data_IF_716128426504
#
_entry.id   IF_716128426504
#
_cell.length_a   1.000
_cell.length_b   1.000
_cell.length_c   1.000
_cell.angle_alpha   90.00
_cell.angle_beta   90.00
_cell.angle_gamma   90.00
#
_symmetry.space_group_name_H-M   'P 1'
#
loop_
_entity.id
_entity.type
_entity.pdbx_description
1 polymer ?
#
# COMPACT_ATOMS: atom_id res chain seq x y z
N UNK A 1 -0.02 20.34 5.28
CA UNK A 1 -0.02 20.28 3.94
C UNK A 1 -0.23 18.96 2.89
N UNK A 2 -1.23 18.98 2.53
CA UNK A 2 -2.27 17.85 2.26
C UNK A 2 -2.21 18.54 0.65
N UNK A 3 -1.52 18.56 -0.62
CA UNK A 3 -1.99 18.89 -1.76
C UNK A 3 -2.24 17.54 -2.50
N UNK A 4 -3.13 17.65 -2.97
CA UNK A 4 -3.72 16.64 -4.00
C UNK A 4 -2.95 16.64 -5.36
N UNK A 5 -2.52 15.64 -6.02
CA UNK A 5 -2.53 15.46 -7.35
C UNK A 5 -3.23 14.56 -7.67
N UNK A 6 -4.87 15.56 -7.86
CA UNK A 6 -5.52 14.88 -9.25
C UNK A 6 -5.17 15.35 -10.44
N UNK A 7 -4.44 14.53 -12.07
CA UNK A 7 -3.99 15.57 -12.83
C UNK A 7 -3.88 14.42 -14.17
N UNK A 8 -4.30 14.13 -14.75
CA UNK A 8 -4.50 13.41 -16.38
C UNK A 8 -3.02 13.76 -17.06
N UNK A 9 -2.17 12.65 -17.14
CA UNK A 9 -1.29 12.39 -18.33
C UNK A 9 -0.16 11.11 -17.94
N UNK A 10 -0.30 10.83 -19.27
CA UNK A 10 0.37 9.69 -19.77
C UNK A 10 1.56 9.12 -18.43
N UNK A 11 0.96 7.68 -18.54
CA UNK A 11 2.45 6.84 -17.95
C UNK A 11 3.75 7.15 -17.68
N UNK A 12 3.27 7.70 -16.17
CA UNK A 12 4.55 7.94 -15.12
C UNK A 12 4.64 6.60 -14.28
N UNK A 13 5.61 6.13 -14.54
CA UNK A 13 6.20 4.78 -13.74
C UNK A 13 6.02 5.86 -12.40
N UNK A 14 5.12 5.91 -11.78
CA UNK A 14 5.43 6.78 -10.39
C UNK A 14 5.91 5.80 -9.34
N UNK A 15 7.34 5.53 -9.37
CA UNK A 15 7.64 5.30 -8.49
C UNK A 15 7.55 5.26 -6.90
N UNK A 16 6.77 5.27 -6.20
CA UNK A 16 6.51 6.04 -4.75
C UNK A 16 7.42 4.99 -3.96
N UNK A 17 8.15 3.96 -3.92
CA UNK A 17 9.15 3.82 -2.84
C UNK A 17 9.85 4.51 -1.96
N UNK A 18 10.11 5.78 -2.25
CA UNK A 18 10.42 6.90 -1.34
C UNK A 18 9.83 7.12 -0.21
N UNK A 19 8.46 6.96 -0.23
CA UNK A 19 6.82 7.03 0.51
C UNK A 19 7.30 5.88 2.19
N UNK A 20 7.75 4.81 1.61
CA UNK A 20 8.26 3.58 2.48
C UNK A 20 9.30 3.94 3.61
N UNK A 21 9.92 5.25 3.48
CA UNK A 21 10.94 5.99 3.94
C UNK A 21 10.39 6.57 5.45
N UNK A 22 9.16 6.99 5.08
CA UNK A 22 8.50 8.46 6.00
C UNK A 22 7.84 7.64 7.43
N UNK A 23 8.93 6.84 8.05
CA UNK A 23 8.36 6.00 9.35
C UNK A 23 7.09 6.62 9.91
N UNK A 24 6.76 8.19 10.55
CA UNK A 24 6.04 8.54 10.90
C UNK A 24 4.15 8.80 9.88
N UNK A 25 4.16 7.95 8.99
CA UNK A 25 2.88 8.44 7.71
C UNK A 25 1.84 7.22 9.07
N UNK A 26 0.73 7.85 9.14
CA UNK A 26 -0.19 6.89 10.03
C UNK A 26 -1.16 6.84 8.85
N UNK A 27 -1.43 7.31 7.49
CA UNK A 27 -2.47 7.43 6.76
C UNK A 27 -1.74 7.43 5.56
N UNK A 28 -2.12 6.72 4.26
CA UNK A 28 -1.62 6.80 3.27
C UNK A 28 -2.92 5.88 2.05
N UNK A 29 -3.54 7.06 1.41
CA UNK A 29 -4.39 6.82 0.32
C UNK A 29 -3.71 7.07 -1.13
N UNK A 30 -3.59 5.95 -1.80
CA UNK A 30 -3.45 6.16 -3.40
C UNK A 30 -4.09 5.61 -3.92
N UNK A 31 -5.65 5.27 -3.56
CA UNK A 31 -6.79 4.88 -4.46
C UNK A 31 -7.01 5.53 -5.79
N UNK A 32 -7.91 4.80 -6.49
CA UNK A 32 -8.61 5.43 -7.54
C UNK A 32 -7.36 5.90 -8.40
N UNK A 33 -6.26 4.87 -8.84
CA UNK A 33 -5.42 5.71 -9.53
C UNK A 33 -5.04 4.55 -10.66
N UNK A 34 -3.64 4.77 -11.22
CA UNK A 34 -3.42 4.02 -12.57
C UNK A 34 -1.99 3.23 -12.16
N UNK A 35 -1.21 2.79 -10.70
CA UNK A 35 -0.48 2.36 -9.91
C UNK A 35 -0.57 0.61 -10.38
N UNK A 36 0.83 0.49 -11.26
CA UNK A 36 0.73 -1.01 -11.17
C UNK A 36 2.42 -1.76 -11.08
N UNK A 37 2.44 -2.96 -10.73
CA UNK A 37 3.45 -3.76 -10.35
C UNK A 37 3.40 -4.66 -9.31
N UNK A 38 3.99 -4.85 -8.62
CA UNK A 38 3.76 -5.80 -6.96
C UNK A 38 4.07 -4.34 -5.70
N UNK A 39 3.17 -5.18 -5.10
CA UNK A 39 2.89 -4.33 -3.67
C UNK A 39 4.36 -4.95 -3.09
N UNK A 40 5.24 -3.65 -2.82
CA UNK A 40 6.72 -3.86 -2.18
C UNK A 40 6.72 -4.57 -0.72
N UNK A 41 7.42 -4.84 -0.16
CA UNK A 41 7.64 -5.53 1.09
C UNK A 41 8.32 -4.45 2.27
N UNK A 42 8.34 -2.93 1.51
CA UNK A 42 8.98 -1.91 2.22
C UNK A 42 7.96 -1.31 3.04
N UNK A 43 6.70 -1.62 2.16
CA UNK A 43 5.04 -1.02 3.35
C UNK A 43 5.58 -1.47 4.51
N UNK A 44 6.36 -2.55 5.05
CA UNK A 44 6.39 -2.77 6.85
C UNK A 44 6.87 -1.71 7.36
N UNK A 45 8.03 -1.06 6.88
CA UNK A 45 8.91 0.20 7.21
C UNK A 45 7.91 0.96 7.85
N UNK A 46 6.36 1.26 7.94
CA UNK A 46 5.57 2.10 7.89
C UNK A 46 5.14 2.08 9.81
N UNK A 47 6.09 1.82 10.21
CA UNK A 47 5.45 1.13 11.77
C UNK A 47 4.75 1.79 12.61
N UNK A 48 4.08 2.99 11.96
CA UNK A 48 3.32 3.94 12.16
C UNK A 48 1.69 3.99 11.89
N UNK A 49 1.81 3.46 10.60
CA UNK A 49 1.11 2.87 9.58
C UNK A 49 -0.35 2.49 10.21
N UNK A 50 -1.51 3.52 10.23
CA UNK A 50 -2.55 3.05 10.80
C UNK A 50 -3.89 2.45 9.56
N UNK A 51 -4.06 3.17 7.99
CA UNK A 51 -4.41 3.25 7.32
C UNK A 51 -4.01 3.22 6.12
N UNK A 52 -4.11 1.86 5.24
CA UNK A 52 -3.47 1.99 3.57
C UNK A 52 -4.79 1.54 2.96
N UNK A 53 -5.02 2.82 1.46
CA UNK A 53 -5.89 2.44 0.85
C UNK A 53 -5.03 2.35 -0.19
N UNK A 54 -5.42 1.44 -0.84
CA UNK A 54 -4.20 1.26 -2.60
C UNK A 54 -5.36 0.88 -3.32
N UNK A 55 -7.21 0.67 -2.90
CA UNK A 55 -7.92 0.09 -3.78
C UNK A 55 -8.52 0.90 -5.08
N UNK A 56 -8.68 0.22 -6.26
CA UNK A 56 -8.73 0.20 -7.33
C UNK A 56 -7.87 1.28 -8.28
N UNK A 57 -6.91 0.03 -8.16
CA UNK A 57 -5.48 0.54 -8.92
C UNK A 57 -5.17 -0.97 -10.23
N UNK A 58 -3.94 -1.26 -10.53
CA UNK A 58 -3.33 -2.12 -11.35
C UNK A 58 -2.40 -3.11 -10.41
N UNK A 59 -2.03 -3.39 -8.87
CA UNK A 59 -1.60 -3.93 -8.56
C UNK A 59 -1.64 -5.21 -8.76
N UNK A 60 -0.83 -6.08 -9.40
CA UNK A 60 -0.95 -7.49 -9.70
C UNK A 60 0.56 -8.51 -8.67
N UNK A 61 0.43 -9.35 -9.13
CA UNK A 61 0.98 -10.79 -8.08
C UNK A 61 0.37 -11.18 -6.54
N UNK A 62 1.32 -11.69 -5.59
CA UNK A 62 0.85 -11.54 -4.26
C UNK A 62 0.85 -10.70 -3.12
N UNK A 63 0.46 -10.58 -1.93
CA UNK A 63 0.24 -9.88 -1.09
C UNK A 63 1.64 -10.38 -0.26
N UNK A 64 2.41 -9.83 0.09
CA UNK A 64 3.53 -10.38 0.74
C UNK A 64 3.31 -10.23 2.06
N UNK A 65 3.63 -11.23 2.59
CA UNK A 65 3.11 -11.66 3.95
C UNK A 65 4.31 -11.12 4.89
N UNK A 66 5.72 -11.06 5.01
CA UNK A 66 6.77 -10.28 5.56
C UNK A 66 6.22 -8.76 5.93
N UNK A 67 5.36 -7.98 4.75
CA UNK A 67 5.02 -6.36 4.85
C UNK A 67 4.50 -6.23 6.73
N UNK A 68 3.43 -7.41 6.42
CA UNK A 68 2.61 -7.47 8.21
C UNK A 68 3.59 -7.43 9.27
N UNK A 69 4.66 -8.36 9.22
CA UNK A 69 4.99 -8.43 10.67
C UNK A 69 5.68 -6.96 11.14
N UNK A 70 5.82 -5.99 10.77
CA UNK A 70 6.03 -4.53 11.79
C UNK A 70 4.95 -3.64 11.10
N UNK A 71 3.62 -3.86 11.00
CA UNK A 71 2.38 -3.35 10.69
C UNK A 71 1.14 -3.27 12.20
N UNK A 72 2.11 -3.11 13.08
CA UNK A 72 1.39 -3.85 14.31
C UNK A 72 0.29 -2.52 14.26
N UNK A 73 0.36 -1.18 13.92
CA UNK A 73 -0.71 -0.31 14.22
C UNK A 73 -1.94 -0.37 13.03
N UNK A 74 -1.68 -1.32 12.23
CA UNK A 74 -2.51 -0.80 11.32
C UNK A 74 -4.35 -1.38 11.39
N UNK A 75 -4.94 -0.88 11.02
CA UNK A 75 -6.64 -1.08 11.46
C UNK A 75 -7.64 -0.97 10.00
N UNK A 76 -6.83 -0.23 9.06
CA UNK A 76 -7.64 -0.42 8.15
C UNK A 76 -6.65 -0.28 6.41
N UNK A 77 -7.21 -1.84 5.78
CA UNK A 77 -6.56 -2.33 4.67
C UNK A 77 -7.63 -2.62 3.49
N UNK A 78 -7.16 -1.86 2.69
CA UNK A 78 -8.21 -1.97 1.46
C UNK A 78 -7.40 -2.14 -0.01
N UNK A 79 -7.64 -3.02 -0.51
CA UNK A 79 -6.29 -3.72 -1.60
C UNK A 79 -7.21 -4.10 -2.49
N UNK A 80 -9.10 -3.97 -2.49
CA UNK A 80 -9.83 -4.40 -3.99
C UNK A 80 -9.61 -3.39 -5.14
N UNK A 81 -10.21 -4.35 -6.05
CA UNK A 81 -10.59 -3.56 -7.16
C UNK A 81 -8.80 -3.51 -7.49
N UNK A 82 -8.23 -4.53 -7.82
CA UNK A 82 -6.44 -4.77 -8.05
C UNK A 82 -6.18 -6.22 -9.02
N UNK A 83 -5.37 -6.40 -9.69
CA UNK A 83 -4.92 -7.64 -10.00
C UNK A 83 -4.56 -8.75 -9.16
N UNK A 84 -4.57 -8.35 -7.56
CA UNK A 84 -3.84 -9.15 -6.75
C UNK A 84 -4.21 -10.84 -6.81
N UNK A 85 -2.99 -11.46 -6.77
CA UNK A 85 -3.64 -12.82 -6.84
C UNK A 85 -2.99 -13.31 -5.54
N UNK A 86 -3.16 -14.83 -5.18
CA UNK A 86 -2.85 -15.72 -4.40
C UNK A 86 -3.18 -15.92 -3.33
N UNK A 87 -2.47 -16.41 -2.14
CA UNK A 87 -3.17 -16.56 -1.14
C UNK A 87 -3.76 -15.46 0.03
N UNK A 88 -4.54 -15.01 0.70
CA UNK A 88 -4.23 -13.65 2.19
C UNK A 88 -3.34 -14.21 2.76
N UNK A 89 -2.31 -13.57 3.34
CA UNK A 89 -1.42 -13.51 3.73
C UNK A 89 -1.42 -13.53 5.43
N UNK A 90 -1.02 -14.89 6.08
CA UNK A 90 -0.99 -15.12 7.85
C UNK A 90 -0.83 -13.97 8.66
N UNK A 91 0.53 -13.34 7.81
CA UNK A 91 0.46 -12.40 8.66
C UNK A 91 -0.15 -11.08 9.07
N UNK A 92 -1.41 -10.82 8.07
CA UNK A 92 -2.68 -10.09 8.42
C UNK A 92 -3.30 -10.05 9.79
N UNK A 93 -3.48 -11.21 9.98
CA UNK A 93 -4.12 -12.02 11.52
C UNK A 93 -3.19 -11.53 12.69
N UNK A 94 -2.23 -11.19 12.56
CA UNK A 94 -0.96 -10.19 13.13
C UNK A 94 -0.88 -8.94 13.81
N UNK A 95 -1.58 -8.06 13.12
CA UNK A 95 -2.10 -6.92 13.44
C UNK A 95 -2.79 -6.92 14.38
N UNK A 96 -3.00 -6.59 15.65
CA UNK A 96 -3.73 -6.29 16.57
C UNK A 96 -4.35 -5.52 17.20
#
# INVERSE_FOLDING_TARGET
IATALVGREQALRKNFVGLFKCKELVFISLADNRLEGILPTEIGNLTMLRNLYLYNNLFEGEIPSDMFDHLSRLQVLYLGENKLSGKIPLGLFKCK
#
